data_IF_519415525645
#
_entry.id   IF_519415525645
#
_cell.length_a   1.000
_cell.length_b   1.000
_cell.length_c   1.000
_cell.angle_alpha   90.00
_cell.angle_beta   90.00
_cell.angle_gamma   90.00
#
_symmetry.space_group_name_H-M   'P 1'
#
loop_
_entity.id
_entity.type
_entity.pdbx_description
1 polymer ?
#
# COMPACT_ATOMS: atom_id res chain seq x y z
N UNK A 1 -23.72 -33.64 -12.29
CA UNK A 1 -23.67 -32.62 -12.73
C UNK A 1 -24.79 -31.75 -13.06
N UNK A 2 -25.84 -31.39 -12.62
CA UNK A 2 -27.19 -30.68 -13.50
C UNK A 2 -26.86 -28.95 -13.95
N UNK A 3 -26.27 -29.35 -15.88
CA UNK A 3 -26.25 -27.83 -15.93
C UNK A 3 -27.75 -27.25 -16.22
N UNK A 4 -27.71 -26.28 -16.11
CA UNK A 4 -29.38 -25.20 -16.20
C UNK A 4 -28.79 -24.61 -17.37
N UNK A 5 -29.44 -24.10 -17.92
CA UNK A 5 -29.67 -23.25 -18.90
C UNK A 5 -30.52 -21.92 -19.13
N UNK A 6 -29.97 -20.92 -18.98
CA UNK A 6 -30.97 -19.54 -18.29
C UNK A 6 -30.89 -18.54 -19.21
N UNK A 7 -32.33 -17.85 -19.80
CA UNK A 7 -32.25 -16.96 -20.81
C UNK A 7 -30.96 -15.95 -20.44
N UNK A 8 -30.69 -15.32 -21.54
CA UNK A 8 -29.98 -14.08 -22.25
C UNK A 8 -30.27 -13.23 -21.05
N UNK A 9 -31.41 -12.42 -20.94
CA UNK A 9 -31.88 -11.40 -19.92
C UNK A 9 -31.78 -11.53 -18.26
N UNK A 10 -31.72 -12.67 -17.99
CA UNK A 10 -31.62 -13.10 -16.44
C UNK A 10 -30.22 -12.69 -16.03
N UNK A 11 -29.05 -13.31 -17.21
CA UNK A 11 -28.24 -13.11 -16.88
C UNK A 11 -27.15 -11.97 -16.41
N UNK A 12 -27.80 -10.45 -17.81
CA UNK A 12 -27.77 -9.17 -17.84
C UNK A 12 -28.42 -8.39 -16.01
N UNK A 13 -29.29 -9.07 -15.95
CA UNK A 13 -30.26 -8.17 -14.52
C UNK A 13 -29.22 -9.05 -13.30
N UNK A 14 -28.38 -10.57 -13.52
CA UNK A 14 -27.53 -10.90 -12.33
C UNK A 14 -26.07 -10.25 -12.72
N UNK A 15 -25.64 -10.12 -13.21
CA UNK A 15 -24.40 -9.42 -13.74
C UNK A 15 -24.08 -7.62 -13.11
N UNK A 16 -25.87 -7.11 -13.35
CA UNK A 16 -25.79 -5.98 -12.54
C UNK A 16 -25.83 -5.36 -11.33
N UNK A 17 -26.32 -6.86 -11.09
CA UNK A 17 -26.05 -7.00 -9.11
C UNK A 17 -24.75 -7.30 -8.84
N UNK A 18 -23.91 -8.05 -9.60
CA UNK A 18 -22.70 -8.40 -9.42
C UNK A 18 -21.80 -7.72 -10.26
N UNK A 19 -21.40 -6.23 -9.39
CA UNK A 19 -20.35 -5.74 -9.30
C UNK A 19 -19.28 -6.40 -9.00
N UNK A 20 -18.55 -7.69 -9.47
CA UNK A 20 -17.29 -8.68 -8.95
C UNK A 20 -16.37 -8.04 -8.31
N UNK A 21 -16.53 -6.60 -8.40
CA UNK A 21 -15.77 -5.86 -7.46
C UNK A 21 -16.48 -5.59 -5.92
N UNK A 22 -16.45 -5.87 -4.93
CA UNK A 22 -17.46 -5.42 -3.77
C UNK A 22 -16.92 -3.48 -3.53
N UNK A 23 -16.63 -2.90 -2.68
CA UNK A 23 -16.31 -1.38 -2.74
C UNK A 23 -15.01 -1.63 -2.41
N UNK A 24 -14.81 -1.17 -3.72
CA UNK A 24 -13.03 -1.19 -3.72
C UNK A 24 -13.07 0.35 -2.75
N UNK A 25 -11.49 0.08 -1.58
CA UNK A 25 -11.61 0.89 -0.79
C UNK A 25 -10.48 1.96 -1.38
N UNK A 26 -10.78 3.41 -1.11
CA UNK A 26 -9.89 4.32 -1.98
C UNK A 26 -8.54 4.06 -1.47
N UNK A 27 -7.76 4.43 -2.82
CA UNK A 27 -6.00 4.14 -2.74
C UNK A 27 -5.62 5.42 -1.54
N UNK A 28 -5.01 4.86 -0.88
CA UNK A 28 -4.49 5.48 0.54
C UNK A 28 -2.97 5.45 -0.25
N UNK A 29 -2.57 7.25 -0.25
CA UNK A 29 -0.92 7.30 -0.96
C UNK A 29 -0.21 7.14 0.84
N UNK A 30 1.48 7.40 0.53
CA UNK A 30 1.83 7.21 1.89
C UNK A 30 2.02 9.05 1.75
N UNK A 31 2.27 8.82 3.31
CA UNK A 31 2.43 10.76 3.45
C UNK A 31 4.20 10.77 3.86
N UNK A 32 4.48 11.29 2.64
CA UNK A 32 5.70 11.36 2.47
C UNK A 32 6.42 12.09 3.46
N UNK A 33 6.11 13.22 4.18
CA UNK A 33 6.50 13.72 5.29
C UNK A 33 7.14 12.78 6.77
N UNK A 34 6.47 11.86 6.71
CA UNK A 34 6.72 11.01 7.97
C UNK A 34 7.22 9.64 7.77
N UNK A 35 7.08 9.39 6.33
CA UNK A 35 7.03 7.81 6.07
C UNK A 35 8.33 6.91 6.14
N UNK A 36 9.77 7.54 6.71
CA UNK A 36 10.96 7.50 7.03
C UNK A 36 11.42 7.52 7.88
N UNK A 37 10.80 8.37 8.64
CA UNK A 37 10.67 8.47 10.11
C UNK A 37 10.35 7.62 10.89
N UNK A 38 8.73 6.99 10.51
CA UNK A 38 8.27 6.29 11.01
C UNK A 38 8.62 4.92 10.96
N UNK A 39 8.91 4.46 9.84
CA UNK A 39 9.75 3.20 9.52
C UNK A 39 10.90 3.27 10.03
N UNK A 40 12.55 4.16 10.25
CA UNK A 40 12.73 4.51 11.43
C UNK A 40 12.92 3.67 12.70
N UNK A 41 11.82 4.63 13.41
CA UNK A 41 11.53 4.33 14.50
C UNK A 41 11.27 3.23 14.89
N UNK A 42 10.09 2.53 14.21
CA UNK A 42 9.20 1.00 13.85
C UNK A 42 10.42 0.22 13.74
N UNK A 43 11.53 0.24 12.76
CA UNK A 43 12.40 -0.70 12.93
C UNK A 43 13.36 -0.92 13.84
N UNK A 44 14.02 0.78 14.89
CA UNK A 44 14.92 0.23 16.06
C UNK A 44 13.68 0.27 17.26
N UNK A 45 12.74 -0.07 17.03
CA UNK A 45 11.52 -0.61 18.12
C UNK A 45 11.17 -2.02 18.00
N UNK A 46 11.41 -2.20 16.51
CA UNK A 46 11.45 -4.25 16.20
C UNK A 46 12.92 -4.75 16.84
N UNK A 47 14.23 -4.20 16.67
CA UNK A 47 15.09 -4.50 16.89
C UNK A 47 15.36 -4.83 18.38
N UNK A 48 14.40 -3.78 19.60
CA UNK A 48 14.71 -4.07 20.78
C UNK A 48 13.95 -5.84 21.13
N UNK A 49 15.39 -6.81 21.69
CA UNK A 49 15.52 -8.19 22.25
C UNK A 49 14.87 -9.08 21.02
N UNK A 50 15.60 -8.65 20.16
CA UNK A 50 15.03 -9.62 18.45
C UNK A 50 16.61 -10.03 17.94
N UNK A 51 16.95 -11.34 17.84
CA UNK A 51 17.67 -12.28 17.40
C UNK A 51 18.42 -11.53 16.10
N UNK A 52 17.54 -10.97 15.07
CA UNK A 52 17.92 -10.28 14.33
C UNK A 52 18.30 -8.26 14.30
N UNK A 53 18.23 -8.53 15.43
CA UNK A 53 18.62 -6.88 15.87
C UNK A 53 19.80 -5.62 15.07
N UNK A 54 20.68 -6.10 15.03
CA UNK A 54 21.89 -6.28 13.76
C UNK A 54 21.12 -5.80 12.43
N UNK A 55 20.44 -7.01 12.26
CA UNK A 55 19.76 -6.46 10.42
C UNK A 55 18.43 -5.23 10.28
N UNK A 56 17.80 -5.00 11.38
CA UNK A 56 17.04 -4.59 11.54
C UNK A 56 17.07 -2.92 11.99
N UNK A 57 18.49 -2.48 12.59
CA UNK A 57 19.26 -1.97 12.83
C UNK A 57 19.82 -1.17 11.70
N UNK A 58 20.30 -2.03 10.92
CA UNK A 58 20.58 -1.57 9.34
C UNK A 58 19.92 -1.10 8.81
N UNK A 59 18.79 -1.57 8.55
CA UNK A 59 17.60 -1.32 7.74
C UNK A 59 17.29 -0.31 7.84
N UNK A 60 17.22 0.14 9.47
CA UNK A 60 16.75 1.20 10.34
C UNK A 60 17.58 2.78 9.25
N UNK A 61 18.81 2.39 9.38
CA UNK A 61 20.01 3.57 8.70
C UNK A 61 19.34 3.48 7.41
N UNK A 62 19.35 2.96 6.64
CA UNK A 62 19.02 3.17 5.14
C UNK A 62 18.06 3.53 5.29
N UNK A 63 16.68 3.34 6.09
CA UNK A 63 15.42 4.21 6.01
C UNK A 63 15.39 5.85 6.60
N UNK A 64 16.25 5.63 7.35
CA UNK A 64 17.14 7.04 7.83
C UNK A 64 17.64 8.09 6.62
N UNK A 65 18.70 7.32 5.90
CA UNK A 65 19.52 8.34 5.20
C UNK A 65 18.29 8.25 3.65
N UNK A 66 17.33 7.42 3.13
CA UNK A 66 16.19 7.69 2.56
C UNK A 66 15.37 9.18 2.85
N UNK A 67 15.65 9.20 4.63
CA UNK A 67 14.52 10.83 4.96
C UNK A 67 15.61 11.50 4.81
N UNK A 68 16.78 11.52 4.78
CA UNK A 68 17.98 12.22 4.61
C UNK A 68 17.60 12.77 2.79
N UNK A 69 17.71 11.54 1.99
CA UNK A 69 17.88 12.22 0.79
C UNK A 69 16.25 12.59 0.26
N UNK A 70 15.31 12.48 1.01
CA UNK A 70 13.77 13.23 0.76
C UNK A 70 14.02 14.64 0.87
N UNK A 71 14.67 15.09 2.24
CA UNK A 71 14.54 16.26 2.48
C UNK A 71 15.37 17.33 1.83
N UNK A 72 16.47 16.41 0.99
CA UNK A 72 17.80 17.62 0.01
C UNK A 72 17.50 17.34 -1.67
N UNK A 73 16.66 16.28 -1.16
CA UNK A 73 15.43 15.93 -2.70
C UNK A 73 14.01 15.53 -2.91
N UNK A 74 12.98 16.59 -2.83
CA UNK A 74 11.69 16.45 -2.55
C UNK A 74 11.45 15.96 -3.37
N UNK A 75 10.14 14.29 -3.32
CA UNK A 75 9.56 14.28 -4.57
C UNK A 75 8.54 15.09 -4.98
N UNK A 76 8.62 15.33 -5.91
CA UNK A 76 7.39 16.20 -6.37
C UNK A 76 6.52 15.67 -7.31
N UNK A 77 6.08 14.48 -7.62
CA UNK A 77 5.49 13.97 -8.24
C UNK A 77 3.94 13.76 -7.47
N UNK A 78 2.77 14.12 -7.99
CA UNK A 78 1.69 14.51 -7.57
C UNK A 78 0.71 13.34 -8.12
N UNK A 79 0.92 12.26 -7.57
CA UNK A 79 0.38 10.63 -7.59
C UNK A 79 -1.09 10.66 -7.96
N UNK A 80 -1.32 11.84 -7.29
CA UNK A 80 -3.23 12.08 -7.64
C UNK A 80 -3.81 12.58 -8.84
N UNK A 81 -2.71 13.34 -9.47
CA UNK A 81 -2.83 14.09 -10.65
C UNK A 81 -2.75 12.91 -11.56
N UNK A 82 -2.41 12.03 -11.70
CA UNK A 82 -1.80 11.23 -12.30
C UNK A 82 -2.90 9.74 -12.37
N UNK A 83 -4.18 10.03 -12.03
CA UNK A 83 -5.09 9.45 -11.49
C UNK A 83 -6.60 9.90 -12.34
N UNK A 84 -6.72 10.96 -12.52
CA UNK A 84 -7.29 11.91 -13.20
C UNK A 84 -7.45 11.51 -15.13
#
# INVERSE_FOLDING_TARGET
>A
MSIRIVPKDQLSQQSERASTAGTIPPLLFANLKSLYTRRTERLRQLALDNPLSDYLDFAARITEAQQKALHDHPLTLDMRAELE
#
